data_IF_041456548438
#
_entry.id   IF_041456548438
#
_cell.length_a   1.000
_cell.length_b   1.000
_cell.length_c   1.000
_cell.angle_alpha   90.00
_cell.angle_beta   90.00
_cell.angle_gamma   90.00
#
_symmetry.space_group_name_H-M   'P 1'
#
loop_
_entity.id
_entity.type
_entity.pdbx_description
1 polymer ?
#
# COMPACT_ATOMS: atom_id res chain seq x y z
N UNK A 1 13.89 -3.64 -24.84
CA UNK A 1 13.27 -4.35 -23.93
C UNK A 1 13.86 -3.10 -22.77
N UNK A 2 13.08 -3.13 -22.10
CA UNK A 2 13.51 -2.75 -20.12
C UNK A 2 13.17 -3.60 -19.24
N UNK A 3 14.73 -3.76 -19.03
CA UNK A 3 15.07 -5.06 -17.39
C UNK A 3 13.73 -4.74 -16.42
N UNK A 4 13.61 -5.63 -15.86
CA UNK A 4 12.61 -5.30 -14.13
C UNK A 4 13.11 -5.16 -13.22
N UNK A 5 13.36 -4.43 -12.18
CA UNK A 5 13.53 -4.49 -11.06
C UNK A 5 12.53 -4.68 -10.17
N UNK A 6 12.38 -5.81 -9.25
CA UNK A 6 11.44 -5.88 -7.98
C UNK A 6 11.53 -4.83 -7.07
N UNK A 7 10.48 -4.41 -6.17
CA UNK A 7 10.62 -3.66 -5.34
C UNK A 7 9.18 -4.47 -4.36
N UNK A 8 9.63 -4.01 -3.10
CA UNK A 8 9.24 -4.18 -2.29
C UNK A 8 9.01 -3.33 -0.87
N UNK A 9 7.88 -2.61 -0.38
CA UNK A 9 7.68 -1.63 0.96
C UNK A 9 7.05 -2.59 2.00
N UNK A 10 7.56 -2.31 3.21
CA UNK A 10 7.06 -3.39 4.35
C UNK A 10 6.46 -1.79 5.65
N UNK A 11 5.27 -1.58 6.11
CA UNK A 11 5.20 -1.01 7.08
C UNK A 11 4.54 0.29 6.84
N UNK A 12 4.89 1.12 5.69
CA UNK A 12 3.56 2.06 5.05
C UNK A 12 2.11 2.13 5.46
N UNK A 13 1.43 1.15 5.18
CA UNK A 13 0.11 0.56 5.29
C UNK A 13 -0.34 0.31 6.68
N UNK A 14 0.31 0.37 7.64
CA UNK A 14 0.38 -0.26 9.31
C UNK A 14 0.44 1.43 9.76
N UNK A 15 0.90 2.59 9.36
CA UNK A 15 0.78 3.56 10.03
C UNK A 15 -0.43 3.91 10.23
N UNK A 16 -1.72 4.04 9.50
CA UNK A 16 -3.32 3.79 9.88
C UNK A 16 -4.27 3.27 9.73
N UNK A 17 -5.27 3.20 10.58
CA UNK A 17 -6.22 2.24 10.08
C UNK A 17 -7.48 3.34 9.47
N UNK A 18 -8.24 2.27 8.91
CA UNK A 18 -9.47 3.33 7.76
C UNK A 18 -10.33 3.44 8.87
N UNK A 19 -11.08 4.17 9.51
CA UNK A 19 -12.12 3.56 10.15
C UNK A 19 -13.51 3.80 9.13
N UNK A 20 -13.65 5.27 8.37
CA UNK A 20 -14.80 5.14 7.33
C UNK A 20 -13.67 5.77 6.11
N UNK A 21 -14.14 4.46 4.90
CA UNK A 21 -13.88 5.17 3.54
C UNK A 21 -14.93 5.77 2.60
N UNK A 22 -14.74 6.21 1.62
CA UNK A 22 -15.19 7.30 0.81
C UNK A 22 -16.71 6.61 0.64
N UNK A 23 -17.23 5.65 0.82
CA UNK A 23 -18.44 4.95 0.67
C UNK A 23 -19.35 5.07 1.77
N UNK A 24 -18.76 4.53 2.84
CA UNK A 24 -18.89 5.06 4.14
C UNK A 24 -19.79 6.15 4.26
N UNK A 25 -18.69 7.09 4.05
CA UNK A 25 -18.88 8.84 4.39
C UNK A 25 -20.23 9.64 3.45
N UNK A 26 -20.18 8.73 2.21
CA UNK A 26 -21.49 9.15 1.69
C UNK A 26 -22.57 8.51 2.01
N UNK A 27 -22.71 7.34 2.45
CA UNK A 27 -23.85 6.55 2.70
C UNK A 27 -24.69 7.42 3.66
N UNK A 28 -23.85 8.28 4.87
CA UNK A 28 -24.19 8.52 5.86
C UNK A 28 -24.87 9.75 6.08
N UNK A 29 -25.79 9.99 6.49
CA UNK A 29 -26.90 11.00 7.12
C UNK A 29 -26.71 12.43 6.67
N UNK A 30 -25.53 12.80 6.83
CA UNK A 30 -24.61 13.72 7.48
C UNK A 30 -23.90 14.35 6.03
N UNK A 31 -23.54 13.21 5.41
CA UNK A 31 -22.86 13.33 3.95
C UNK A 31 -24.34 14.15 3.22
N UNK A 32 -25.36 12.87 3.12
CA UNK A 32 -26.27 13.36 1.93
C UNK A 32 -27.09 14.71 2.67
N UNK A 33 -26.90 15.30 3.80
CA UNK A 33 -27.63 16.58 4.26
C UNK A 33 -26.55 18.11 3.87
N UNK A 34 -25.56 17.49 3.69
CA UNK A 34 -24.10 18.52 3.58
C UNK A 34 -23.73 18.72 1.65
N UNK A 35 -24.18 17.35 1.33
CA UNK A 35 -24.75 17.53 -0.85
C UNK A 35 -25.43 18.53 -0.78
N UNK A 36 -26.73 17.84 -0.21
CA UNK A 36 -27.81 18.66 -0.72
C UNK A 36 -27.92 20.13 -0.58
N UNK A 37 -26.96 21.36 0.74
CA UNK A 37 -26.87 22.05 1.42
C UNK A 37 -25.56 22.65 0.00
N UNK A 38 -24.57 21.97 -0.15
CA UNK A 38 -23.56 22.80 -1.00
C UNK A 38 -22.93 21.69 -2.15
N UNK A 39 -23.86 21.10 -2.98
CA UNK A 39 -23.16 20.41 -4.15
C UNK A 39 -22.14 19.95 -4.40
N UNK A 40 -22.06 19.30 -3.00
CA UNK A 40 -20.32 18.35 -2.56
C UNK A 40 -19.87 17.97 -3.65
N UNK A 41 -20.59 16.70 -3.74
CA UNK A 41 -20.51 15.33 -5.06
C UNK A 41 -20.15 15.84 -6.28
N UNK A 42 -20.68 16.80 -7.16
CA UNK A 42 -20.15 17.12 -8.61
C UNK A 42 -18.86 18.02 -7.98
N UNK A 43 -18.46 18.47 -6.76
CA UNK A 43 -17.35 19.08 -6.55
C UNK A 43 -16.10 18.34 -6.55
N UNK A 44 -16.50 17.31 -5.78
CA UNK A 44 -15.99 15.84 -5.34
C UNK A 44 -15.61 14.81 -6.12
N UNK A 45 -16.26 15.27 -7.48
CA UNK A 45 -16.05 14.05 -8.47
C UNK A 45 -16.37 13.01 -8.29
N UNK A 46 -17.87 12.93 -7.34
CA UNK A 46 -18.80 11.93 -7.52
C UNK A 46 -17.92 11.11 -6.03
N UNK A 47 -17.36 11.50 -5.51
CA UNK A 47 -16.75 11.26 -4.27
C UNK A 47 -15.45 10.74 -4.06
N UNK A 48 -14.61 10.74 -5.43
CA UNK A 48 -13.17 10.05 -5.74
C UNK A 48 -12.71 10.65 -5.31
N UNK A 49 -12.78 12.48 -4.27
CA UNK A 49 -11.99 13.51 -3.57
C UNK A 49 -12.17 13.00 -2.54
N UNK A 50 -13.15 12.15 -1.59
CA UNK A 50 -13.27 12.21 -0.28
C UNK A 50 -11.67 11.03 0.32
N UNK A 51 -11.34 12.20 1.24
CA UNK A 51 -10.24 11.00 2.02
C UNK A 51 -10.82 10.13 2.68
N UNK A 52 -10.03 8.96 3.10
CA UNK A 52 -10.79 8.38 4.38
C UNK A 52 -10.55 8.99 5.92
N UNK A 53 -11.48 8.40 6.33
CA UNK A 53 -11.53 8.90 7.85
C UNK A 53 -10.03 7.74 8.11
N UNK A 54 -9.05 8.21 8.58
CA UNK A 54 -7.80 7.53 9.51
C UNK A 54 -7.76 7.75 10.91
N UNK A 55 -7.44 6.79 11.96
CA UNK A 55 -6.72 7.07 12.98
C UNK A 55 -5.10 6.42 13.40
N UNK A 56 -4.62 6.88 13.72
CA UNK A 56 -3.07 6.22 14.02
C UNK A 56 -2.92 6.14 15.43
N UNK A 57 -1.91 6.88 16.06
CA UNK A 57 -1.17 6.98 17.60
C UNK A 57 -2.38 7.17 18.34
N UNK A 58 -3.04 6.21 19.04
CA UNK A 58 -4.43 6.24 20.82
C UNK A 58 -5.35 6.84 19.54
N UNK A 59 -6.24 6.36 18.18
CA UNK A 59 -6.61 6.55 17.91
C UNK A 59 -6.96 8.37 17.45
N UNK A 60 -5.66 8.63 17.38
CA UNK A 60 -5.49 9.94 16.73
C UNK A 60 -5.67 10.17 15.56
N UNK A 61 -5.81 11.69 14.70
CA UNK A 61 -5.11 11.57 12.85
C UNK A 61 -3.43 11.69 13.02
N UNK A 62 -2.69 11.27 13.84
CA UNK A 62 -1.50 11.33 14.31
C UNK A 62 -0.73 10.04 13.34
N UNK A 63 -0.30 9.94 12.47
CA UNK A 63 0.55 8.46 12.24
C UNK A 63 1.31 7.44 13.48
N UNK A 64 1.15 6.34 13.12
CA UNK A 64 1.64 5.62 13.83
C UNK A 64 3.14 5.68 13.86
N UNK A 65 4.13 5.42 15.02
CA UNK A 65 5.58 5.43 15.00
C UNK A 65 6.16 3.57 13.65
N UNK A 66 5.32 3.60 13.11
CA UNK A 66 5.91 2.61 12.16
C UNK A 66 7.76 2.24 11.89
N UNK A 67 8.43 1.80 11.36
CA UNK A 67 9.32 1.78 10.23
C UNK A 67 9.09 1.17 9.20
N UNK A 68 9.78 1.67 8.17
CA UNK A 68 9.47 1.33 6.67
C UNK A 68 11.05 0.46 6.27
N UNK A 69 10.40 -0.42 5.92
CA UNK A 69 11.06 -1.68 5.66
C UNK A 69 11.25 -1.54 3.57
N UNK A 70 12.61 -1.27 3.04
CA UNK A 70 12.14 -1.44 1.55
C UNK A 70 13.53 -1.90 1.08
N UNK A 71 13.33 -2.89 0.01
CA UNK A 71 14.00 -3.53 -0.71
C UNK A 71 13.79 -3.41 -2.17
N UNK A 72 15.22 -3.59 -2.71
CA UNK A 72 15.03 -3.91 -4.63
C UNK A 72 15.95 -5.29 -4.09
N UNK A 73 15.35 -6.39 -5.78
CA UNK A 73 15.74 -7.17 -5.99
C UNK A 73 16.43 -7.51 -6.93
N UNK A 74 16.85 -8.30 -7.81
CA UNK A 74 18.00 -8.61 -8.82
C UNK A 74 17.20 -8.15 -9.81
N UNK A 75 17.70 -7.67 -10.91
CA UNK A 75 17.41 -7.50 -12.09
C UNK A 75 16.80 -8.72 -12.72
N UNK A 76 16.23 -8.77 -13.71
CA UNK A 76 15.27 -9.75 -14.33
C UNK A 76 15.64 -9.24 -16.06
N UNK A 77 16.42 -9.70 -16.51
CA UNK A 77 16.77 -9.01 -18.05
C UNK A 77 15.33 -9.47 -18.53
N UNK A 78 15.04 -8.72 -19.48
CA UNK A 78 14.14 -8.85 -20.57
C UNK A 78 14.22 -8.53 -21.90
N UNK A 79 16.10 -8.40 -22.63
CA UNK A 79 16.22 -8.43 -23.56
C UNK A 79 15.70 -9.58 -24.63
N UNK A 80 15.01 -10.45 -24.25
CA UNK A 80 15.25 -12.25 -25.05
C UNK A 80 13.86 -11.76 -25.25
N UNK A 81 13.13 -10.84 -25.22
CA UNK A 81 11.48 -10.84 -25.39
C UNK A 81 11.26 -9.91 -26.65
N UNK A 82 12.81 -9.16 -26.83
CA UNK A 82 12.09 -8.33 -28.22
C UNK A 82 12.13 -9.76 -29.35
N UNK A 83 10.81 -9.97 -29.50
CA UNK A 83 10.26 -10.63 -30.97
C UNK A 83 9.12 -9.92 -31.55
N UNK A 84 8.78 -10.18 -32.94
CA UNK A 84 7.82 -8.97 -32.98
C UNK A 84 6.67 -9.53 -32.91
N UNK A 85 6.40 -10.92 -32.58
CA UNK A 85 5.20 -11.17 -32.12
C UNK A 85 5.51 -11.77 -30.53
N UNK A 86 5.22 -11.35 -28.94
CA UNK A 86 5.54 -12.35 -27.79
C UNK A 86 4.52 -13.00 -27.76
N UNK A 87 5.10 -14.30 -27.83
CA UNK A 87 4.49 -15.54 -27.38
C UNK A 87 3.90 -15.01 -25.96
N UNK A 88 2.41 -15.06 -25.31
CA UNK A 88 1.78 -15.29 -24.61
C UNK A 88 1.98 -15.64 -22.94
N UNK A 89 2.59 -16.99 -23.14
CA UNK A 89 3.81 -17.50 -22.53
C UNK A 89 4.39 -17.18 -21.70
N UNK A 90 5.38 -15.94 -22.61
CA UNK A 90 6.85 -15.75 -22.20
C UNK A 90 6.28 -14.51 -21.52
N UNK A 91 5.76 -13.82 -21.86
CA UNK A 91 4.92 -12.76 -20.61
C UNK A 91 4.50 -13.06 -19.43
N UNK A 92 3.55 -14.19 -19.34
CA UNK A 92 3.33 -14.65 -18.27
C UNK A 92 4.19 -15.34 -17.27
N UNK A 93 5.62 -16.50 -17.97
CA UNK A 93 6.50 -16.38 -17.12
C UNK A 93 7.22 -15.29 -16.47
N UNK A 94 7.25 -13.97 -17.18
CA UNK A 94 8.26 -13.06 -16.87
C UNK A 94 7.30 -12.23 -15.21
N UNK A 95 6.03 -12.18 -15.85
CA UNK A 95 4.84 -11.96 -14.86
C UNK A 95 5.18 -12.76 -13.40
N UNK A 96 4.88 -13.95 -13.68
CA UNK A 96 5.31 -15.58 -12.61
C UNK A 96 6.36 -14.85 -11.88
N UNK A 97 8.03 -15.06 -12.32
CA UNK A 97 9.47 -14.48 -11.94
C UNK A 97 9.45 -13.29 -11.26
N UNK A 98 8.49 -12.47 -11.67
CA UNK A 98 8.78 -11.48 -10.94
C UNK A 98 7.77 -10.90 -9.74
N UNK A 99 6.86 -11.93 -9.89
CA UNK A 99 5.55 -12.06 -8.69
C UNK A 99 6.50 -12.76 -7.54
N UNK A 100 7.21 -13.71 -7.73
CA UNK A 100 8.10 -14.48 -6.86
C UNK A 100 9.04 -13.39 -6.30
N UNK A 101 9.78 -12.88 -7.06
CA UNK A 101 10.85 -12.41 -6.77
C UNK A 101 10.24 -11.01 -5.54
N UNK A 102 8.95 -10.27 -5.86
CA UNK A 102 8.76 -9.45 -4.79
C UNK A 102 7.95 -10.40 -3.93
N UNK A 103 7.56 -11.31 -3.75
CA UNK A 103 6.97 -12.44 -3.08
C UNK A 103 7.99 -12.66 -1.75
N UNK A 104 9.34 -12.61 -2.76
CA UNK A 104 10.44 -13.61 -1.59
C UNK A 104 10.87 -12.22 -1.34
N UNK A 105 11.10 -10.98 -1.64
CA UNK A 105 11.30 -9.67 -0.84
C UNK A 105 10.79 -9.75 0.44
N UNK A 106 9.45 -9.60 0.04
CA UNK A 106 8.36 -9.05 0.94
C UNK A 106 8.29 -9.94 1.98
N UNK A 107 8.99 -11.37 2.08
CA UNK A 107 9.51 -12.27 3.21
C UNK A 107 10.44 -12.30 3.83
N UNK A 108 11.57 -11.65 3.19
CA UNK A 108 12.72 -11.15 3.51
C UNK A 108 12.30 -10.08 4.40
N UNK A 109 11.90 -8.88 4.28
CA UNK A 109 11.63 -7.65 4.72
C UNK A 109 10.52 -8.00 6.23
N UNK A 110 9.43 -8.79 6.05
CA UNK A 110 8.82 -9.25 7.17
C UNK A 110 9.82 -9.73 8.27
N UNK A 111 10.58 -10.81 8.02
CA UNK A 111 11.33 -11.36 8.93
C UNK A 111 12.38 -9.95 9.48
N UNK A 112 12.92 -9.19 8.77
CA UNK A 112 13.93 -8.25 9.60
C UNK A 112 12.93 -7.43 10.17
N UNK A 113 11.46 -7.42 9.76
CA UNK A 113 10.41 -6.33 10.71
C UNK A 113 10.38 -6.80 12.18
N UNK A 114 10.32 -8.45 11.98
CA UNK A 114 9.40 -9.07 13.26
C UNK A 114 11.14 -9.28 13.96
N UNK A 115 12.54 -9.49 13.57
CA UNK A 115 14.00 -8.96 14.73
C UNK A 115 13.65 -7.94 14.75
N UNK A 116 13.71 -6.89 13.96
CA UNK A 116 13.41 -5.47 15.05
C UNK A 116 12.75 -4.52 15.99
N UNK A 117 11.48 -5.61 15.88
CA UNK A 117 10.30 -5.05 16.49
C UNK A 117 10.72 -6.06 17.86
N UNK A 118 11.04 -6.98 17.90
CA UNK A 118 11.64 -7.65 19.09
C UNK A 118 12.85 -6.51 19.49
N UNK A 119 13.26 -6.08 19.19
CA UNK A 119 14.42 -4.78 19.99
C UNK A 119 13.86 -3.60 20.64
N UNK A 120 12.71 -3.43 20.19
CA UNK A 120 11.39 -2.42 20.63
C UNK A 120 10.59 -2.41 21.93
N UNK A 121 11.04 -0.83 22.58
CA UNK A 121 10.55 -0.37 23.64
C UNK A 121 9.46 -0.70 24.40
N UNK A 122 8.67 -1.17 25.19
CA UNK A 122 7.00 -1.62 25.15
C UNK A 122 6.52 -0.13 24.88
N UNK A 123 7.02 1.28 25.45
CA UNK A 123 6.36 1.89 24.96
C UNK A 123 6.07 2.33 23.72
N UNK A 124 6.97 2.29 22.87
CA UNK A 124 7.26 1.87 21.07
C UNK A 124 6.54 1.39 20.57
N UNK A 125 6.23 -0.25 21.36
CA UNK A 125 5.63 -1.03 20.98
C UNK A 125 3.69 -0.96 21.09
N UNK A 126 3.44 -0.37 21.92
CA UNK A 126 2.02 0.50 22.19
C UNK A 126 1.86 1.87 22.04
N UNK A 127 2.80 2.97 21.39
CA UNK A 127 2.53 3.58 20.46
C UNK A 127 1.96 3.09 18.98
N UNK A 128 2.51 1.99 18.79
CA UNK A 128 2.62 1.28 17.24
C UNK A 128 1.87 0.36 16.97
N UNK A 129 0.73 -0.36 18.29
CA UNK A 129 -0.10 -0.61 18.10
C UNK A 129 -1.06 -0.82 16.99
#
# INVERSE_FOLDING_TARGET
GYDIIPFASVGPNETYDIVADADDIRQSRAWNWLDRVAGLDRRLRGGDLIAPVVRGVAGTPLPRPERFYIACGERIPTAHLQCDAPERELQWQVREQTAEAIAALVTTLQAHRAEDRAKWSRLRRWLAS
#
